data_IF_907725151700
#
_entry.id   IF_907725151700
#
_cell.length_a   1.000
_cell.length_b   1.000
_cell.length_c   1.000
_cell.angle_alpha   90.00
_cell.angle_beta   90.00
_cell.angle_gamma   90.00
#
_symmetry.space_group_name_H-M   'P 1'
#
loop_
_entity.id
_entity.type
_entity.pdbx_description
1 polymer ?
#
# COMPACT_ATOMS: atom_id res chain seq x y z
N UNK A 1 -2.81 23.35 18.26
CA UNK A 1 -2.32 22.03 19.08
C UNK A 1 -3.54 21.57 19.48
N UNK A 2 -4.17 20.39 18.92
CA UNK A 2 -4.80 19.84 19.68
C UNK A 2 -4.24 18.60 19.09
N UNK A 3 -4.06 17.44 20.50
CA UNK A 3 -3.88 16.08 20.02
C UNK A 3 -5.21 15.79 19.96
N UNK A 4 -5.26 15.03 18.44
CA UNK A 4 -6.05 13.94 17.99
C UNK A 4 -5.83 12.41 19.21
N UNK A 5 -6.17 12.33 20.02
CA UNK A 5 -6.08 11.38 21.03
C UNK A 5 -5.99 10.16 20.01
N UNK A 6 -5.24 9.42 20.06
CA UNK A 6 -5.19 8.14 19.38
C UNK A 6 -6.34 7.42 19.14
N UNK A 7 -7.65 7.04 18.40
CA UNK A 7 -8.22 5.83 18.39
C UNK A 7 -7.48 4.40 18.31
N UNK A 8 -6.92 4.41 19.92
CA UNK A 8 -6.48 2.82 20.07
C UNK A 8 -7.43 2.08 19.44
N UNK A 9 -7.50 1.54 18.76
CA UNK A 9 -8.11 0.76 17.65
C UNK A 9 -8.94 -0.62 18.55
N UNK A 10 -10.69 -0.42 18.82
CA UNK A 10 -11.45 -0.90 20.05
C UNK A 10 -11.80 -2.00 19.91
N UNK A 11 -10.63 -3.06 19.13
CA UNK A 11 -10.83 -3.82 18.47
C UNK A 11 -11.23 -3.94 17.26
N UNK A 12 -11.59 -5.50 16.47
CA UNK A 12 -11.72 -5.69 14.89
C UNK A 12 -13.25 -5.61 15.00
N UNK A 13 -13.57 -5.19 13.81
CA UNK A 13 -14.73 -5.46 13.23
C UNK A 13 -15.16 -5.89 11.25
N UNK A 14 -16.05 -6.31 10.87
CA UNK A 14 -16.02 -6.67 10.06
C UNK A 14 -16.61 -5.30 9.42
N UNK A 15 -16.36 -4.97 7.64
CA UNK A 15 -16.11 -4.56 6.78
C UNK A 15 -17.56 -4.34 6.58
N UNK A 16 -18.45 -3.02 7.09
CA UNK A 16 -20.15 -3.10 6.41
C UNK A 16 -20.25 -3.18 5.11
N UNK A 17 -19.38 -3.12 4.17
CA UNK A 17 -19.70 -3.45 3.05
C UNK A 17 -19.60 -4.26 2.28
N UNK A 18 -19.27 -5.59 3.10
CA UNK A 18 -19.45 -7.06 2.82
C UNK A 18 -20.33 -7.76 2.54
N UNK A 19 -20.88 -7.96 1.47
CA UNK A 19 -22.25 -8.84 0.79
C UNK A 19 -22.25 -10.34 1.86
N UNK A 20 -21.63 -10.59 2.34
CA UNK A 20 -21.84 -11.41 3.15
C UNK A 20 -20.33 -11.86 3.86
N UNK A 21 -20.18 -11.91 5.41
CA UNK A 21 -18.92 -12.34 5.81
C UNK A 21 -18.32 -13.68 6.19
N UNK A 22 -19.59 -14.22 5.64
CA UNK A 22 -19.06 -16.24 5.88
C UNK A 22 -18.61 -16.57 4.53
N UNK A 23 -19.46 -15.47 3.01
CA UNK A 23 -19.06 -16.24 1.93
C UNK A 23 -17.70 -15.18 1.70
N UNK A 24 -16.71 -14.35 2.15
CA UNK A 24 -15.85 -13.59 1.25
C UNK A 24 -15.00 -14.38 2.33
N UNK A 25 -13.28 -14.74 1.36
CA UNK A 25 -12.11 -15.25 1.07
C UNK A 25 -11.67 -14.16 1.01
N UNK A 26 -10.73 -13.31 2.40
CA UNK A 26 -9.43 -12.77 1.83
C UNK A 26 -8.48 -13.02 0.61
N UNK A 27 -8.03 -14.54 0.56
CA UNK A 27 -7.05 -14.75 -0.34
C UNK A 27 -8.01 -15.30 -1.71
N UNK A 28 -7.18 -14.55 -2.63
CA UNK A 28 -8.01 -15.15 -4.43
C UNK A 28 -7.18 -16.34 -4.59
N UNK A 29 -6.51 -17.07 -4.11
CA UNK A 29 -5.71 -18.42 -4.63
C UNK A 29 -5.12 -19.17 -2.95
N UNK A 30 -5.86 -20.57 -3.53
CA UNK A 30 -5.65 -21.55 -1.92
C UNK A 30 -4.16 -22.50 -2.58
N UNK A 31 -2.87 -22.09 -1.94
CA UNK A 31 -2.30 -22.88 -2.09
C UNK A 31 -1.69 -24.23 -1.99
N UNK A 32 -2.95 -24.82 -1.01
CA UNK A 32 -2.79 -26.13 -0.88
C UNK A 32 -4.31 -27.08 -1.73
N UNK A 33 -4.62 -26.16 -2.45
CA UNK A 33 -6.15 -26.58 -3.97
C UNK A 33 -5.04 -27.04 -5.47
N UNK A 34 -4.23 -25.12 -5.22
CA UNK A 34 -3.27 -24.90 -6.40
C UNK A 34 -1.76 -25.50 -6.56
N UNK A 35 -1.80 -26.80 -6.80
CA UNK A 35 -0.27 -26.94 -6.89
C UNK A 35 0.78 -26.05 -7.48
N UNK A 36 0.07 -25.83 -8.58
CA UNK A 36 0.87 -24.79 -9.86
C UNK A 36 1.47 -23.90 -9.24
N UNK A 37 0.47 -23.00 -8.70
CA UNK A 37 0.36 -21.56 -7.41
C UNK A 37 1.57 -21.98 -6.45
N UNK A 38 1.06 -23.08 -5.58
CA UNK A 38 2.33 -23.52 -4.77
C UNK A 38 3.35 -23.26 -5.25
N UNK A 39 3.79 -24.39 -6.03
CA UNK A 39 5.20 -24.26 -6.30
C UNK A 39 5.63 -22.93 -6.51
N UNK A 40 5.18 -22.15 -7.82
CA UNK A 40 5.67 -20.74 -8.25
C UNK A 40 5.40 -19.60 -7.10
N UNK A 41 4.67 -19.62 -6.24
CA UNK A 41 4.63 -18.70 -4.69
C UNK A 41 6.10 -19.06 -3.83
N UNK A 42 6.20 -20.40 -3.46
CA UNK A 42 7.21 -20.74 -2.41
C UNK A 42 8.70 -20.75 -3.07
N UNK A 43 8.87 -20.56 -4.45
CA UNK A 43 10.05 -20.34 -5.11
C UNK A 43 9.80 -18.76 -5.36
N UNK A 44 9.23 -18.16 -5.19
CA UNK A 44 9.48 -16.40 -5.13
C UNK A 44 9.21 -15.92 -4.28
N UNK A 45 9.02 -16.65 -3.02
CA UNK A 45 9.03 -16.04 -1.54
C UNK A 45 10.97 -16.33 -1.06
N UNK A 46 11.32 -17.59 -1.61
CA UNK A 46 12.70 -18.17 -1.09
C UNK A 46 13.19 -17.03 -1.72
N UNK A 47 13.47 -16.31 -2.79
CA UNK A 47 13.96 -15.94 -3.39
C UNK A 47 13.72 -14.15 -3.05
N UNK A 48 12.72 -14.14 -2.34
CA UNK A 48 12.35 -12.89 -1.79
C UNK A 48 12.87 -12.59 -0.64
N UNK A 49 13.10 -13.60 0.26
CA UNK A 49 13.89 -13.80 1.66
C UNK A 49 15.51 -13.13 1.38
N UNK A 50 15.98 -13.44 0.47
CA UNK A 50 17.16 -13.21 0.25
C UNK A 50 17.57 -11.77 -0.15
N UNK A 51 16.46 -10.93 -0.30
CA UNK A 51 16.18 -9.78 -0.41
C UNK A 51 16.11 -8.94 0.61
N UNK A 52 15.39 -9.74 1.35
CA UNK A 52 14.96 -8.95 2.92
C UNK A 52 16.08 -9.58 3.51
N UNK A 53 16.66 -10.48 3.92
CA UNK A 53 17.57 -10.52 4.72
C UNK A 53 18.66 -9.58 4.39
N UNK A 54 19.60 -8.82 2.78
CA UNK A 54 19.83 -7.70 2.59
C UNK A 54 19.55 -6.66 3.10
N UNK A 55 18.39 -6.35 2.73
CA UNK A 55 17.68 -4.96 3.53
C UNK A 55 17.70 -4.98 5.23
N UNK A 56 17.45 -6.00 5.52
CA UNK A 56 17.12 -6.47 7.02
C UNK A 56 18.55 -5.35 7.91
N UNK A 57 19.82 -6.21 7.15
CA UNK A 57 20.96 -5.65 7.20
C UNK A 57 21.54 -4.05 7.01
N UNK A 58 20.94 -4.08 6.12
CA UNK A 58 21.50 -2.63 5.54
C UNK A 58 20.76 -1.84 6.44
N UNK A 59 19.51 -1.94 6.75
CA UNK A 59 18.56 -1.03 7.47
C UNK A 59 19.72 -1.06 8.96
N UNK A 60 20.53 -1.69 9.06
CA UNK A 60 21.17 -1.76 10.65
C UNK A 60 22.31 -1.61 10.68
N UNK A 61 23.17 -0.96 9.74
CA UNK A 61 24.30 -1.24 9.24
C UNK A 61 25.47 -1.17 10.20
N UNK A 62 24.92 0.03 11.37
CA UNK A 62 26.05 0.16 12.69
C UNK A 62 25.92 -0.52 13.40
N UNK A 63 24.66 -1.72 13.79
CA UNK A 63 24.60 -2.66 14.70
C UNK A 63 25.53 -4.32 14.11
N UNK A 64 26.59 -4.23 14.82
CA UNK A 64 27.44 -5.29 14.46
C UNK A 64 26.64 -6.84 14.59
N UNK A 65 25.41 -6.86 15.09
CA UNK A 65 24.50 -8.22 15.40
C UNK A 65 24.13 -8.16 14.14
N UNK A 66 23.55 -6.96 12.95
CA UNK A 66 22.91 -7.02 12.08
C UNK A 66 22.75 -8.23 11.24
N UNK A 67 23.82 -8.56 10.95
CA UNK A 67 24.38 -9.75 10.14
C UNK A 67 23.59 -11.11 10.27
N UNK A 68 23.74 -11.12 11.54
CA UNK A 68 23.56 -12.49 12.22
C UNK A 68 22.33 -12.32 12.46
N UNK A 69 21.61 -11.48 12.63
CA UNK A 69 20.22 -11.76 12.98
C UNK A 69 19.15 -11.63 11.68
N UNK A 70 19.88 -10.78 10.95
CA UNK A 70 19.33 -11.29 9.30
C UNK A 70 19.41 -12.57 9.17
N UNK A 71 20.50 -13.71 8.59
CA UNK A 71 20.70 -14.55 8.70
C UNK A 71 19.91 -15.58 9.11
N UNK A 72 19.34 -15.33 11.11
CA UNK A 72 18.55 -16.17 11.37
C UNK A 72 17.21 -16.34 10.79
N UNK A 73 16.89 -14.49 10.78
CA UNK A 73 15.56 -13.95 9.93
C UNK A 73 15.39 -14.85 8.97
N UNK A 74 16.07 -14.62 8.05
CA UNK A 74 15.98 -16.07 6.87
C UNK A 74 15.89 -17.41 7.07
N UNK A 75 16.73 -17.91 7.98
CA UNK A 75 16.70 -19.28 8.28
C UNK A 75 15.64 -19.58 8.75
N UNK A 76 14.78 -18.79 9.99
CA UNK A 76 13.59 -18.77 10.67
C UNK A 76 12.34 -19.28 9.39
N UNK A 77 12.39 -18.21 8.54
CA UNK A 77 11.19 -18.14 7.31
C UNK A 77 11.53 -19.61 6.97
N UNK A 78 12.54 -19.40 6.03
CA UNK A 78 12.62 -20.54 5.11
C UNK A 78 12.02 -22.47 5.55
N UNK A 79 12.47 -22.33 7.48
CA UNK A 79 11.92 -23.49 8.53
C UNK A 79 10.37 -23.77 8.19
N UNK A 80 9.74 -22.33 8.47
CA UNK A 80 8.52 -22.30 8.27
C UNK A 80 7.95 -22.55 6.97
N UNK A 81 8.52 -21.68 6.27
CA UNK A 81 7.63 -22.13 4.57
C UNK A 81 7.83 -23.80 4.75
N UNK A 82 9.24 -24.37 5.17
CA UNK A 82 9.50 -25.75 4.78
C UNK A 82 7.81 -26.83 5.36
N UNK A 83 7.80 -26.09 6.31
CA UNK A 83 6.79 -26.56 7.35
C UNK A 83 5.05 -26.30 6.57
N UNK A 84 5.04 -25.59 6.39
CA UNK A 84 3.39 -25.15 5.56
C UNK A 84 3.85 -25.73 4.48
N UNK A 85 4.80 -25.92 3.57
CA UNK A 85 4.66 -26.56 2.02
C UNK A 85 4.37 -28.45 2.92
N UNK A 86 4.83 -28.85 3.81
CA UNK A 86 4.99 -30.00 3.88
C UNK A 86 3.64 -30.49 4.53
N UNK A 87 2.86 -29.63 5.75
CA UNK A 87 1.59 -29.77 6.52
C UNK A 87 0.70 -29.69 6.50
N UNK A 88 -0.05 -29.81 6.00
CA UNK A 88 -1.47 -29.54 5.33
C UNK A 88 -2.11 -29.26 6.62
N UNK A 89 -1.64 -29.22 7.91
CA UNK A 89 -2.65 -29.60 9.03
C UNK A 89 -3.12 -29.09 9.93
N UNK A 90 -2.30 -27.62 10.14
CA UNK A 90 -2.42 -26.98 10.87
C UNK A 90 -3.35 -25.61 10.26
N UNK A 91 -3.82 -25.25 8.91
CA UNK A 91 -4.42 -24.62 8.63
C UNK A 91 -5.34 -24.64 7.25
N UNK A 92 -6.14 -24.55 7.55
CA UNK A 92 -7.23 -25.23 6.62
C UNK A 92 -7.30 -24.61 5.09
N UNK A 93 -6.34 -23.28 5.09
CA UNK A 93 -6.37 -22.89 3.78
C UNK A 93 -4.85 -22.23 3.81
N UNK A 94 -4.11 -22.18 2.56
CA UNK A 94 -3.44 -20.93 2.65
C UNK A 94 -3.04 -20.13 1.56
N UNK A 95 -3.23 -18.76 2.09
CA UNK A 95 -2.78 -17.85 1.16
C UNK A 95 -1.32 -16.86 0.98
N UNK A 96 -1.53 -16.18 -0.09
CA UNK A 96 -0.14 -15.17 -0.48
C UNK A 96 -0.02 -14.40 0.94
N UNK A 97 -1.07 -13.88 1.40
CA UNK A 97 -0.61 -12.89 2.85
C UNK A 97 0.05 -13.85 3.91
N UNK A 98 -0.87 -15.25 3.94
CA UNK A 98 0.39 -15.87 4.88
C UNK A 98 1.55 -16.08 5.73
N UNK A 99 2.32 -16.00 3.99
CA UNK A 99 3.46 -16.13 3.87
C UNK A 99 4.29 -14.73 3.56
N UNK A 100 3.42 -13.60 3.32
CA UNK A 100 3.89 -12.35 3.69
C UNK A 100 3.59 -12.04 5.39
N UNK A 101 2.90 -12.56 6.11
CA UNK A 101 2.72 -12.28 7.40
C UNK A 101 3.97 -13.20 8.17
N UNK A 102 4.24 -14.17 7.66
CA UNK A 102 5.55 -15.16 8.00
C UNK A 102 6.90 -14.11 8.06
N UNK A 103 6.58 -13.75 7.08
CA UNK A 103 8.21 -12.71 6.76
C UNK A 103 8.15 -11.51 7.40
N UNK A 104 7.01 -11.21 7.96
CA UNK A 104 6.49 -9.69 8.49
C UNK A 104 7.43 -10.15 10.22
N UNK A 105 6.69 -10.75 10.57
CA UNK A 105 6.67 -11.67 11.96
C UNK A 105 7.94 -11.97 11.94
N UNK A 106 8.33 -12.88 11.62
CA UNK A 106 10.00 -13.09 11.15
C UNK A 106 11.21 -11.79 11.86
N UNK A 107 10.98 -10.98 10.50
CA UNK A 107 11.47 -9.78 10.50
C UNK A 107 11.78 -9.09 12.00
N UNK A 108 10.45 -8.94 12.44
CA UNK A 108 9.78 -8.07 14.18
C UNK A 108 10.64 -8.85 15.18
N UNK A 109 10.46 -10.25 14.72
CA UNK A 109 10.83 -11.56 16.15
C UNK A 109 12.72 -10.89 16.33
N UNK A 110 13.11 -10.69 15.10
CA UNK A 110 14.55 -10.79 14.90
C UNK A 110 14.76 -9.27 15.09
N UNK A 111 14.32 -8.15 15.48
CA UNK A 111 14.76 -7.18 15.86
C UNK A 111 14.80 -6.23 14.92
N UNK A 112 13.80 -6.50 13.23
CA UNK A 112 13.92 -5.38 12.30
C UNK A 112 12.34 -4.86 12.20
N UNK A 113 12.31 -3.86 12.99
CA UNK A 113 10.79 -3.70 13.32
C UNK A 113 10.18 -2.73 11.56
N UNK A 114 11.02 -2.44 10.92
CA UNK A 114 10.81 -1.43 9.55
C UNK A 114 12.17 -1.37 9.24
N UNK A 115 11.95 -2.05 8.22
CA UNK A 115 13.60 -2.07 7.35
C UNK A 115 13.41 -0.83 6.20
N UNK A 116 12.45 -0.79 5.76
CA UNK A 116 12.33 0.31 4.90
C UNK A 116 11.96 1.40 5.10
N UNK A 117 11.81 2.03 6.40
CA UNK A 117 12.27 3.44 7.56
C UNK A 117 12.66 4.37 6.35
N UNK A 118 13.89 4.09 6.34
CA UNK A 118 14.98 5.62 5.93
C UNK A 118 14.09 5.37 4.06
N UNK A 119 14.37 4.56 3.60
CA UNK A 119 14.05 4.42 2.00
C UNK A 119 12.83 5.45 2.20
N UNK A 120 11.43 4.94 2.95
CA UNK A 120 10.01 5.34 2.54
C UNK A 120 10.38 7.15 2.69
N UNK A 121 11.21 7.57 4.06
CA UNK A 121 10.60 8.82 4.41
C UNK A 121 11.83 9.49 3.15
N UNK A 122 12.71 8.43 2.37
CA UNK A 122 13.73 9.49 1.64
C UNK A 122 12.60 9.99 0.06
N UNK A 123 12.17 8.57 -0.12
CA UNK A 123 11.14 8.88 -1.02
C UNK A 123 9.94 9.74 -0.91
N UNK A 124 9.02 9.22 0.21
CA UNK A 124 8.01 10.63 0.48
C UNK A 124 8.41 11.48 0.30
N UNK A 125 9.83 11.97 0.99
CA UNK A 125 10.16 13.41 0.72
C UNK A 125 10.29 14.00 -0.72
N UNK A 126 11.36 13.51 -1.47
CA UNK A 126 11.45 13.40 -2.99
C UNK A 126 10.11 13.86 -3.97
N UNK A 127 9.12 12.66 -3.44
CA UNK A 127 7.49 12.73 -3.68
C UNK A 127 7.24 14.31 -3.42
N UNK A 128 6.44 14.55 -2.40
CA UNK A 128 6.36 15.83 -1.88
C UNK A 128 6.89 16.62 -2.24
N UNK A 129 8.28 17.13 -2.92
CA UNK A 129 8.39 18.37 -3.53
C UNK A 129 8.19 18.01 -5.16
N UNK A 130 8.06 17.13 -5.46
CA UNK A 130 6.95 17.02 -6.75
C UNK A 130 5.66 17.29 -7.06
N UNK A 131 4.68 17.38 -5.67
CA UNK A 131 3.35 17.22 -6.07
C UNK A 131 2.42 18.32 -6.64
N UNK A 132 2.91 19.63 -5.92
CA UNK A 132 2.51 20.59 -6.49
C UNK A 132 2.40 20.77 -7.82
N UNK A 133 3.71 20.62 -8.55
CA UNK A 133 3.92 20.19 -10.07
C UNK A 133 3.28 19.45 -11.00
N UNK A 134 2.59 18.27 -10.54
CA UNK A 134 2.04 17.31 -10.62
C UNK A 134 0.50 17.82 -10.52
N UNK A 135 0.42 18.27 -9.61
CA UNK A 135 -1.03 19.26 -9.77
C UNK A 135 -1.30 20.00 -10.15
N UNK A 136 -0.53 21.38 -10.68
CA UNK A 136 -0.71 22.26 -11.84
C UNK A 136 -0.67 21.19 -13.40
N UNK A 137 -0.11 20.17 -13.41
CA UNK A 137 -0.19 19.55 -15.07
C UNK A 137 -1.33 18.65 -15.13
N UNK A 138 -1.68 18.42 -13.88
CA UNK A 138 -3.13 17.69 -13.60
C UNK A 138 -4.40 18.53 -13.82
N UNK A 139 -4.65 19.71 -12.93
CA UNK A 139 -5.41 20.69 -13.43
C UNK A 139 -5.22 21.55 -14.76
N UNK A 140 -4.36 21.20 -15.69
CA UNK A 140 -4.10 22.00 -17.09
C UNK A 140 -5.10 21.40 -17.88
N UNK A 141 -5.42 19.77 -17.27
CA UNK A 141 -5.91 19.82 -18.27
C UNK A 141 -7.49 19.49 -18.40
N UNK A 142 -7.41 19.97 -19.64
CA UNK A 142 -9.28 20.82 -20.21
C UNK A 142 -10.22 19.79 -19.84
N UNK A 143 -9.77 18.46 -20.60
CA UNK A 143 -11.64 17.46 -20.48
C UNK A 143 -10.83 17.00 -19.19
N UNK A 144 -12.54 16.55 -18.56
CA UNK A 144 -12.62 15.84 -17.32
C UNK A 144 -11.98 14.76 -17.38
N UNK A 145 -12.63 14.09 -18.22
CA UNK A 145 -12.56 12.41 -18.83
C UNK A 145 -11.20 12.70 -18.84
N UNK A 146 -10.37 13.29 -19.43
CA UNK A 146 -9.04 12.88 -20.11
C UNK A 146 -7.95 12.93 -18.29
N UNK A 147 -8.65 14.29 -17.69
CA UNK A 147 -8.43 14.15 -16.12
C UNK A 147 -8.38 13.24 -15.81
N UNK A 148 -9.27 12.48 -15.34
CA UNK A 148 -9.66 11.42 -14.34
C UNK A 148 -9.16 10.26 -14.79
N UNK A 149 -9.02 9.90 -16.30
CA UNK A 149 -8.29 8.83 -16.79
C UNK A 149 -6.85 9.18 -16.50
N UNK A 150 -6.29 10.24 -16.17
CA UNK A 150 -4.88 10.65 -15.65
C UNK A 150 -4.23 9.99 -14.40
N UNK A 151 -5.81 10.67 -13.29
CA UNK A 151 -5.29 9.96 -11.83
C UNK A 151 -5.12 8.68 -11.72
N UNK A 152 -6.11 8.29 -12.60
CA UNK A 152 -5.92 6.42 -12.74
C UNK A 152 -5.10 5.95 -12.99
N UNK A 153 -4.56 6.42 -14.41
CA UNK A 153 -2.98 6.22 -14.21
C UNK A 153 -1.97 6.54 -13.61
N UNK A 154 -2.12 7.60 -12.99
CA UNK A 154 -1.43 8.36 -11.44
C UNK A 154 -1.45 6.73 -10.41
N UNK A 155 -2.58 6.46 -10.15
CA UNK A 155 -2.14 5.52 -9.13
C UNK A 155 -1.94 4.41 -10.00
N UNK A 156 -2.35 3.88 -10.65
CA UNK A 156 -1.66 2.43 -11.47
C UNK A 156 0.19 2.86 -11.58
N UNK A 157 0.57 4.02 -12.29
CA UNK A 157 1.82 4.25 -12.48
C UNK A 157 2.33 4.53 -10.56
N UNK A 158 2.09 4.66 -10.07
CA UNK A 158 2.50 5.00 -8.65
C UNK A 158 2.68 3.42 -7.76
N UNK A 159 2.03 2.75 -7.91
CA UNK A 159 1.70 1.54 -7.26
C UNK A 159 2.89 0.30 -8.42
N UNK A 160 3.81 1.17 -9.22
CA UNK A 160 4.81 0.41 -9.78
C UNK A 160 6.26 0.25 -8.60
N UNK A 161 5.66 1.42 -8.05
CA UNK A 161 7.04 1.59 -7.12
C UNK A 161 6.88 0.50 -5.63
N UNK A 162 6.94 -1.02 -6.01
CA UNK A 162 6.74 -1.62 -5.33
C UNK A 162 7.95 -2.51 -5.04
N UNK A 163 8.20 -2.42 -3.59
CA UNK A 163 9.47 -3.15 -3.50
C UNK A 163 9.80 -4.83 -3.23
N UNK A 164 8.05 -4.52 -2.59
CA UNK A 164 7.99 -6.46 -2.47
C UNK A 164 8.00 -7.13 -4.20
N UNK A 165 7.41 -6.31 -4.86
CA UNK A 165 7.50 -7.17 -6.36
C UNK A 165 8.72 -7.41 -7.38
N UNK A 166 9.11 -8.70 -7.44
CA UNK A 166 10.40 -8.79 -7.54
C UNK A 166 10.60 -8.46 -9.17
N UNK A 167 9.30 -8.39 -9.83
CA UNK A 167 9.80 -7.94 -11.74
C UNK A 167 9.91 -6.28 -11.88
N UNK A 168 9.32 -5.50 -10.75
CA UNK A 168 9.70 -4.11 -10.53
C UNK A 168 11.00 -3.69 -10.18
N UNK A 169 11.23 -3.97 -8.75
CA UNK A 169 12.65 -4.17 -8.06
C UNK A 169 13.60 -4.02 -8.43
N UNK A 170 14.32 -4.61 -9.78
CA UNK A 170 15.41 -4.60 -11.05
C UNK A 170 15.33 -3.03 -11.26
N UNK A 171 13.80 -2.39 -11.39
CA UNK A 171 13.98 -1.19 -12.37
C UNK A 171 14.13 -0.29 -11.68
N UNK A 172 13.92 -0.09 -10.32
CA UNK A 172 13.87 0.53 -8.96
C UNK A 172 15.60 0.59 -8.77
N UNK A 173 16.09 -0.44 -8.48
CA UNK A 173 17.61 -0.61 -8.24
C UNK A 173 18.24 -0.10 -9.62
N UNK A 174 18.21 -0.14 -10.60
CA UNK A 174 18.95 0.18 -11.86
C UNK A 174 18.90 1.58 -12.28
N UNK A 175 17.88 2.14 -11.95
CA UNK A 175 17.81 3.24 -12.39
C UNK A 175 17.02 4.25 -11.70
N UNK A 176 18.08 4.97 -11.44
CA UNK A 176 18.10 6.54 -10.38
C UNK A 176 17.29 7.69 -11.05
N UNK A 177 17.40 7.61 -11.78
CA UNK A 177 16.03 8.50 -12.62
C UNK A 177 14.53 7.82 -13.34
N UNK A 178 14.48 6.69 -12.36
CA UNK A 178 12.87 6.26 -12.94
C UNK A 178 12.24 6.79 -11.95
N UNK A 179 11.26 7.74 -12.57
CA UNK A 179 10.15 8.49 -11.35
C UNK A 179 8.82 8.56 -12.22
N UNK A 180 7.60 9.10 -11.97
CA UNK A 180 6.06 8.53 -11.94
C UNK A 180 5.74 8.71 -13.92
N UNK A 181 6.70 9.76 -14.42
CA UNK A 181 6.43 10.14 -16.13
C UNK A 181 6.94 8.33 -16.32
N UNK A 182 7.75 7.99 -16.30
CA UNK A 182 8.47 6.78 -16.74
C UNK A 182 7.78 5.57 -16.21
N UNK A 183 7.08 5.90 -15.06
CA UNK A 183 6.36 4.37 -14.89
C UNK A 183 5.15 4.72 -15.60
N UNK A 184 4.16 5.72 -15.97
CA UNK A 184 3.58 6.14 -16.94
C UNK A 184 3.70 5.65 -17.95
N UNK A 185 4.75 6.08 -18.86
CA UNK A 185 5.00 5.28 -19.73
C UNK A 185 5.18 3.76 -20.38
N UNK A 186 5.06 3.37 -19.31
CA UNK A 186 5.90 1.67 -19.06
C UNK A 186 4.20 1.13 -18.96
N UNK A 187 2.83 1.67 -18.08
CA UNK A 187 1.68 0.67 -17.90
C UNK A 187 1.14 0.66 -19.18
N UNK A 188 1.21 -0.92 -19.51
CA UNK A 188 0.06 -1.53 -20.59
C UNK A 188 -0.87 -0.38 -21.47
N UNK A 189 -0.66 -0.42 -22.61
CA UNK A 189 -2.10 0.11 -23.43
C UNK A 189 -3.18 -0.64 -22.94
N UNK A 190 -4.74 0.20 -22.66
CA UNK A 190 -6.05 -0.73 -22.60
C UNK A 190 -6.22 -1.32 -24.21
N UNK A 191 -7.16 -1.87 -23.13
CA UNK A 191 -7.88 -2.41 -22.63
C UNK A 191 -6.85 -3.28 -21.52
N UNK A 192 -6.68 -3.11 -20.30
CA UNK A 192 -5.89 -3.80 -19.25
C UNK A 192 -6.60 -4.99 -18.88
N UNK A 193 -6.43 -6.30 -18.08
CA UNK A 193 -6.06 -7.30 -17.92
C UNK A 193 -8.01 -7.41 -17.56
N UNK A 194 -8.33 -6.79 -16.49
CA UNK A 194 -9.62 -6.26 -16.05
C UNK A 194 -9.80 -4.78 -16.54
N UNK A 195 -10.50 -4.15 -17.34
CA UNK A 195 -10.49 -2.67 -17.29
C UNK A 195 -12.11 -2.26 -17.23
N UNK A 196 -12.76 -1.65 -16.08
CA UNK A 196 -13.94 -1.08 -16.01
C UNK A 196 -13.98 0.31 -16.23
N UNK A 197 -12.65 0.82 -16.30
CA UNK A 197 -12.53 2.32 -16.71
C UNK A 197 -13.24 3.16 -17.47
N UNK A 198 -14.35 2.88 -17.92
CA UNK A 198 -14.90 3.22 -19.01
C UNK A 198 -16.14 3.83 -17.87
N UNK A 199 -16.77 2.42 -17.63
CA UNK A 199 -17.54 2.45 -16.45
C UNK A 199 -18.16 3.31 -15.36
N UNK A 200 -16.36 3.64 -14.71
CA UNK A 200 -15.89 3.97 -13.75
C UNK A 200 -16.36 5.92 -14.10
N UNK A 201 -15.12 6.17 -15.44
CA UNK A 201 -15.30 7.51 -15.82
C UNK A 201 -16.66 8.08 -15.81
N UNK A 202 -17.91 7.23 -16.65
CA UNK A 202 -19.56 7.89 -17.29
C UNK A 202 -20.19 7.48 -15.76
N UNK A 203 -19.74 7.09 -15.09
CA UNK A 203 -20.24 7.24 -13.23
C UNK A 203 -20.15 9.04 -12.89
N UNK A 204 -18.48 8.98 -13.20
CA UNK A 204 -17.74 10.26 -12.76
C UNK A 204 -18.82 11.21 -13.44
N UNK A 205 -18.96 11.33 -14.85
CA UNK A 205 -19.19 11.99 -15.65
C UNK A 205 -20.89 12.14 -15.18
N UNK A 206 -21.85 11.49 -14.64
CA UNK A 206 -23.28 11.70 -14.98
C UNK A 206 -24.17 11.47 -13.51
N UNK A 207 -23.21 11.03 -12.88
CA UNK A 207 -24.00 10.82 -11.63
C UNK A 207 -23.81 11.70 -10.65
N UNK A 208 -24.13 11.59 -9.75
CA UNK A 208 -24.20 12.68 -8.37
C UNK A 208 -22.64 12.15 -7.69
N UNK A 209 -21.63 13.22 -6.62
CA UNK A 209 -20.56 13.56 -6.47
C UNK A 209 -20.70 11.83 -5.37
N UNK A 210 -19.37 10.85 -5.17
CA UNK A 210 -19.66 9.99 -3.76
C UNK A 210 -20.15 10.98 -2.29
N UNK A 211 -20.96 10.44 -1.36
CA UNK A 211 -20.83 11.49 -0.41
C UNK A 211 -19.51 10.77 0.44
N UNK A 212 -19.08 9.98 0.18
CA UNK A 212 -18.35 9.15 1.12
C UNK A 212 -16.99 8.38 0.04
N UNK A 213 -15.75 8.46 0.08
CA UNK A 213 -14.85 7.55 -0.56
C UNK A 213 -13.92 6.79 0.64
N UNK A 214 -13.55 5.76 0.60
CA UNK A 214 -12.62 5.29 1.67
C UNK A 214 -11.87 4.41 0.85
N UNK A 215 -10.11 4.79 1.15
CA UNK A 215 -8.82 4.17 0.45
C UNK A 215 -8.15 3.72 0.94
N UNK A 216 -7.59 2.48 1.24
CA UNK A 216 -6.92 1.35 1.54
C UNK A 216 -5.49 1.88 0.58
N UNK A 217 -4.64 2.43 1.38
CA UNK A 217 -3.84 3.16 0.59
C UNK A 217 -2.26 1.40 0.90
N UNK A 218 -1.92 1.67 -0.06
CA UNK A 218 -0.72 0.75 -0.45
C UNK A 218 0.79 1.05 0.25
N UNK A 219 1.51 1.97 -1.04
CA UNK A 219 3.02 1.71 -0.90
C UNK A 219 3.30 3.30 -0.89
N UNK A 220 4.10 3.52 0.24
CA UNK A 220 4.90 5.13 0.42
C UNK A 220 5.31 5.11 -0.81
N UNK A 221 6.31 6.90 -0.38
CA UNK A 221 6.27 7.44 -2.12
C UNK A 221 5.43 8.25 -2.73
N UNK A 222 6.00 7.77 -4.31
CA UNK A 222 5.58 8.34 -5.60
C UNK A 222 3.69 7.49 -5.70
N UNK A 223 4.18 5.89 -5.28
CA UNK A 223 2.12 5.55 -5.23
C UNK A 223 1.46 6.31 -4.28
N UNK A 224 1.38 6.61 -3.10
CA UNK A 224 0.62 7.23 -2.10
C UNK A 224 0.92 8.89 -2.29
N UNK A 225 1.88 9.53 -2.88
CA UNK A 225 2.02 11.34 -2.66
C UNK A 225 1.87 11.57 -4.32
N UNK A 226 1.86 10.62 -5.21
CA UNK A 226 1.92 11.12 -6.59
C UNK A 226 1.20 10.35 -7.41
N UNK A 227 0.33 9.62 -7.01
CA UNK A 227 -0.69 8.71 -7.63
C UNK A 227 -1.99 9.07 -6.40
N UNK A 228 -2.12 8.15 -5.27
CA UNK A 228 -3.15 8.49 -4.38
C UNK A 228 -3.84 10.23 -3.47
N UNK A 229 -2.68 10.86 -3.41
CA UNK A 229 -2.95 12.21 -3.02
C UNK A 229 -3.69 13.47 -4.26
N UNK A 230 -3.17 12.93 -5.47
CA UNK A 230 -3.57 13.65 -6.36
C UNK A 230 -5.24 13.20 -6.89
N UNK A 231 -5.67 12.07 -6.74
CA UNK A 231 -7.27 11.68 -6.53
C UNK A 231 -8.17 11.45 -5.46
N UNK A 232 -7.56 12.01 -4.26
CA UNK A 232 -7.93 12.12 -3.08
C UNK A 232 -8.16 13.77 -3.22
N UNK A 233 -7.71 14.47 -3.83
CA UNK A 233 -7.63 16.15 -4.03
C UNK A 233 -8.80 16.04 -4.98
N UNK A 234 -9.18 15.44 -5.95
CA UNK A 234 -10.03 15.84 -7.34
C UNK A 234 -11.44 15.14 -6.41
N UNK A 235 -11.59 14.13 -5.62
CA UNK A 235 -12.74 13.74 -5.14
C UNK A 235 -13.12 14.61 -4.26
N UNK A 236 -12.24 14.88 -3.32
CA UNK A 236 -12.57 16.73 -2.46
C UNK A 236 -12.91 17.56 -2.75
N UNK A 237 -12.50 17.97 -4.18
CA UNK A 237 -12.97 18.98 -5.04
C UNK A 237 -14.61 19.21 -5.41
N UNK A 238 -14.99 17.80 -5.83
CA UNK A 238 -16.28 17.09 -5.89
C UNK A 238 -17.13 17.15 -4.75
N UNK A 239 -16.75 17.56 -3.60
CA UNK A 239 -17.66 17.54 -2.27
C UNK A 239 -17.55 16.00 -1.66
N UNK A 240 -16.84 14.77 -2.51
CA UNK A 240 -16.79 13.49 -1.78
C UNK A 240 -15.82 13.63 -0.03
N UNK A 241 -15.94 13.39 0.76
CA UNK A 241 -15.75 13.18 2.00
C UNK A 241 -14.77 11.68 1.74
N UNK A 242 -13.65 12.05 2.25
CA UNK A 242 -12.45 10.88 1.58
C UNK A 242 -11.51 10.16 3.51
N UNK A 243 -11.65 8.96 3.48
CA UNK A 243 -11.03 8.30 4.54
C UNK A 243 -9.88 7.49 3.95
N UNK A 244 -8.64 8.02 4.45
CA UNK A 244 -7.31 7.11 4.07
C UNK A 244 -7.00 6.14 5.02
N UNK A 245 -6.53 5.29 4.82
CA UNK A 245 -6.72 3.81 5.99
C UNK A 245 -5.36 3.62 5.60
N UNK A 246 -4.41 3.90 6.37
CA UNK A 246 -3.30 3.11 6.69
C UNK A 246 -2.81 1.94 7.38
N UNK A 247 -1.80 1.03 7.11
CA UNK A 247 -1.18 0.21 8.29
C UNK A 247 -1.13 0.49 9.46
N UNK A 248 -1.34 -0.01 10.73
CA UNK A 248 -0.66 0.55 11.92
C UNK A 248 0.95 0.28 12.06
N UNK A 249 1.42 -1.32 11.67
CA UNK A 249 2.02 -1.34 11.53
C UNK A 249 3.22 -1.71 10.46
N UNK A 250 4.47 -1.51 10.26
CA UNK A 250 5.19 -1.97 9.05
C UNK A 250 4.94 -3.27 7.94
N UNK A 251 5.20 -3.05 6.94
CA UNK A 251 4.79 -3.81 6.21
C UNK A 251 5.50 -3.37 4.63
N UNK A 252 6.87 -4.31 4.90
CA UNK A 252 7.68 -3.84 3.64
C UNK A 252 7.70 -2.18 3.09
N UNK A 253 7.49 -1.33 2.00
CA UNK A 253 7.31 -0.51 2.30
C UNK A 253 6.10 0.22 1.98
N UNK A 254 4.81 -0.61 2.64
CA UNK A 254 3.52 0.29 2.94
C UNK A 254 3.66 1.44 3.51
N UNK A 255 2.93 2.53 3.49
CA UNK A 255 2.99 3.85 4.02
C UNK A 255 1.94 3.17 5.19
N UNK A 256 2.68 3.71 6.55
CA UNK A 256 2.40 3.30 7.94
C UNK A 256 1.30 4.21 8.22
N UNK A 257 -0.04 4.23 9.25
CA UNK A 257 -0.75 5.39 9.81
C UNK A 257 0.05 6.31 10.00
N UNK A 258 1.30 6.52 11.29
CA UNK A 258 1.91 7.68 11.27
C UNK A 258 2.93 7.89 10.17
N UNK A 259 3.07 7.90 8.96
CA UNK A 259 4.08 7.81 7.82
C UNK A 259 2.63 8.49 6.99
N UNK A 260 1.91 8.19 6.94
CA UNK A 260 0.82 8.72 6.09
C UNK A 260 0.22 10.03 6.78
N UNK A 261 -0.05 10.41 8.21
CA UNK A 261 -0.12 11.48 8.99
C UNK A 261 0.83 12.61 8.58
N UNK A 262 1.98 11.84 8.50
CA UNK A 262 2.81 13.14 8.44
C UNK A 262 2.92 13.58 6.65
N UNK A 263 3.14 12.69 5.60
CA UNK A 263 2.81 12.89 4.34
C UNK A 263 1.95 13.87 4.53
N UNK A 264 0.55 13.42 5.10
CA UNK A 264 -0.50 14.12 4.16
C UNK A 264 -0.34 16.00 5.18
N UNK A 265 0.06 16.15 6.69
CA UNK A 265 0.28 17.51 6.43
C UNK A 265 1.58 18.26 5.74
N UNK A 266 2.38 17.51 5.21
CA UNK A 266 3.22 18.06 4.32
C UNK A 266 2.73 18.49 2.55
N UNK A 267 2.27 17.43 2.36
CA UNK A 267 1.21 17.92 1.08
C UNK A 267 -0.10 18.74 1.33
N UNK A 268 -0.46 19.01 2.36
CA UNK A 268 -1.23 19.84 2.88
C UNK A 268 -0.49 21.24 2.68
N UNK A 269 0.84 21.30 2.98
CA UNK A 269 1.93 23.01 2.52
C UNK A 269 1.94 22.99 1.19
N UNK A 270 1.92 21.81 -0.03
CA UNK A 270 1.79 22.84 -1.44
C UNK A 270 0.70 22.46 -1.75
N UNK A 271 -1.15 22.20 -1.17
CA UNK A 271 -2.46 21.90 -1.93
C UNK A 271 -3.45 22.80 -0.65
N UNK A 272 -3.96 23.61 -1.09
CA UNK A 272 -5.16 24.28 -0.22
C UNK A 272 -5.89 23.66 -0.32
N UNK A 273 -6.44 22.57 -0.91
CA UNK A 273 -7.73 22.56 -1.28
C UNK A 273 -7.41 20.48 0.00
N UNK A 274 -6.27 20.48 -0.19
CA UNK A 274 -6.05 19.16 0.85
C UNK A 274 -5.84 19.83 2.56
N UNK A 275 -5.57 21.08 2.48
CA UNK A 275 -5.16 21.72 3.58
C UNK A 275 -7.14 22.12 4.39
N UNK A 276 -7.51 22.26 3.50
CA UNK A 276 -8.68 23.08 3.65
C UNK A 276 -10.11 21.81 4.01
N UNK A 277 -9.63 20.93 3.34
CA UNK A 277 -10.43 19.31 3.85
C UNK A 277 -9.70 18.90 5.11
N UNK A 278 -8.75 18.56 5.00
CA UNK A 278 -8.13 18.14 6.36
C UNK A 278 -8.23 18.53 7.86
N UNK A 279 -7.91 20.19 7.76
CA UNK A 279 -7.85 21.45 8.99
C UNK A 279 -9.33 21.72 9.26
N UNK A 280 -9.80 22.31 8.24
CA UNK A 280 -11.05 22.97 8.46
C UNK A 280 -12.25 22.55 8.41
N UNK A 281 -12.55 21.45 7.28
CA UNK A 281 -13.95 21.22 6.67
C UNK A 281 -13.80 19.50 7.51
N UNK A 282 -12.79 19.03 8.10
CA UNK A 282 -12.93 17.46 8.45
C UNK A 282 -13.40 16.57 7.82
N UNK A 283 -13.53 16.65 6.23
CA UNK A 283 -13.24 15.78 4.90
C UNK A 283 -12.29 15.13 4.61
N UNK A 284 -11.51 15.02 5.05
CA UNK A 284 -10.31 14.00 4.82
C UNK A 284 -9.87 13.67 6.31
N UNK A 285 -10.54 12.56 6.62
CA UNK A 285 -9.68 11.38 7.56
C UNK A 285 -8.95 10.77 7.65
N UNK A 286 -7.97 10.50 8.32
CA UNK A 286 -6.89 9.30 8.18
C UNK A 286 -7.33 8.12 9.56
N UNK A 287 -7.21 7.11 9.15
CA UNK A 287 -7.29 6.00 10.01
C UNK A 287 -6.05 4.63 10.26
N UNK A 288 -6.05 4.57 10.79
CA UNK A 288 -5.26 2.83 11.41
C UNK A 288 -5.83 1.79 11.16
N UNK A 289 -5.22 1.04 10.16
CA UNK A 289 -5.61 -0.53 10.52
C UNK A 289 -4.88 -1.28 11.07
N UNK A 290 -5.69 -2.11 11.68
CA UNK A 290 -4.49 -3.34 12.72
C UNK A 290 -4.23 -4.97 11.54
N UNK A 291 -4.13 -4.61 10.70
CA UNK A 291 -3.46 -5.69 9.57
C UNK A 291 -2.13 -6.43 10.15
N UNK A 292 -2.07 -7.32 9.73
CA UNK A 292 -0.86 -7.80 9.69
C UNK A 292 -0.51 -8.17 8.04
N UNK A 293 1.05 -7.60 7.70
CA UNK A 293 1.76 -7.57 6.74
C UNK A 293 0.61 -6.74 5.52
N UNK A 294 0.93 -7.06 4.37
CA UNK A 294 0.59 -5.58 2.98
C UNK A 294 -0.98 -6.27 2.30
N UNK A 295 -1.13 -7.07 3.07
CA UNK A 295 -2.89 -8.01 2.68
C UNK A 295 -3.97 -7.20 3.84
N UNK A 296 -5.20 -7.20 3.38
CA UNK A 296 -6.35 -6.85 3.92
C UNK A 296 -7.15 -8.11 4.28
N UNK A 297 -7.59 -8.33 5.35
CA UNK A 297 -8.70 -9.63 5.52
C UNK A 297 -10.41 -8.26 5.89
N UNK A 298 -10.98 -8.17 4.82
CA UNK A 298 -12.26 -7.40 5.49
C UNK A 298 -13.17 -8.08 6.46
N UNK A 299 -12.79 -9.12 6.76
CA UNK A 299 -13.47 -9.57 7.87
C UNK A 299 -13.36 -9.35 9.43
N UNK A 300 -11.92 -8.42 9.00
CA UNK A 300 -11.77 -8.52 10.41
C UNK A 300 -10.56 -6.94 10.49
N UNK A 301 -11.65 -5.79 9.72
CA UNK A 301 -10.95 -4.22 10.25
C UNK A 301 -10.59 -3.79 11.87
N UNK A 302 -9.95 -2.30 11.49
CA UNK A 302 -10.13 -1.76 13.03
C UNK A 302 -11.23 -1.06 13.01
N UNK A 303 -11.74 -0.93 14.37
CA UNK A 303 -13.28 -0.45 14.61
C UNK A 303 -12.93 0.90 14.37
N UNK A 304 -14.44 1.94 13.55
CA UNK A 304 -14.12 2.59 13.07
C UNK A 304 -14.15 3.08 11.67
N UNK A 305 -13.28 2.22 10.87
CA UNK A 305 -13.22 2.03 9.53
C UNK A 305 -14.54 1.79 8.89
N UNK A 306 -15.17 2.10 8.25
CA UNK A 306 -16.04 1.58 7.43
C UNK A 306 -17.51 0.33 8.50
#
# INVERSE_FOLDING_TARGET
>A
MTNQENPAAEGFSHCTLLASVDAYHPDTLDLYQDLEANRYWFACFTDMLAKFERQAMESQSKDASAKTRAQSFREHCVAVFDQLQKDRRETETLGIRNLLEVIESGLRKFGFDDPWKEQKTIENKASIGLLKQRLHQLDSIASEREKWTELVRGVLAGNMFDWGAQAVTKILETNNGFGLQQALDRIQKRPWLIDDLDGWLDRMEHEPPHQCATIFTDNAGIDFVLGIVPLVRELLKRNTKVLLCATLNPAINDITYSELTRAIADCCKECDILRNAYSDQHRLLLFGNDQIGPCLDFRMISKGIL
#
